data_IF_994648387729
#
_entry.id   IF_994648387729
#
_cell.length_a   1.000
_cell.length_b   1.000
_cell.length_c   1.000
_cell.angle_alpha   90.00
_cell.angle_beta   90.00
_cell.angle_gamma   90.00
#
_symmetry.space_group_name_H-M   'P 1'
#
loop_
_entity.id
_entity.type
_entity.pdbx_description
1 polymer ?
#
# COMPACT_ATOMS: atom_id res chain seq x y z
N UNK A 1 -13.54 11.90 15.62
CA UNK A 1 -13.50 11.16 14.76
C UNK A 1 -14.65 11.18 13.76
N UNK A 2 -15.07 11.18 12.37
CA UNK A 2 -15.89 11.26 11.36
C UNK A 2 -15.81 9.51 10.73
N UNK A 3 -16.60 9.06 10.46
CA UNK A 3 -16.48 7.68 9.71
C UNK A 3 -15.39 7.49 9.03
N UNK A 4 -14.92 8.33 7.60
CA UNK A 4 -13.96 8.61 7.02
C UNK A 4 -12.78 8.29 7.62
N UNK A 5 -12.62 9.14 8.48
CA UNK A 5 -11.08 9.52 9.06
C UNK A 5 -11.17 8.14 9.81
N UNK A 6 -11.72 7.24 10.47
CA UNK A 6 -11.38 5.57 10.87
C UNK A 6 -10.76 5.05 10.46
N UNK A 7 -11.47 4.94 8.70
CA UNK A 7 -11.79 4.54 7.51
C UNK A 7 -10.24 4.16 6.91
N UNK A 8 -9.78 5.89 7.24
CA UNK A 8 -8.53 5.97 6.33
C UNK A 8 -7.44 5.60 7.04
N UNK A 9 -7.34 6.16 8.67
CA UNK A 9 -6.61 5.68 9.89
C UNK A 9 -6.42 4.11 9.62
N UNK A 10 -7.13 3.35 9.01
CA UNK A 10 -7.07 1.78 9.03
C UNK A 10 -6.26 1.32 7.84
N UNK A 11 -6.65 2.12 6.63
CA UNK A 11 -5.87 1.91 5.61
C UNK A 11 -4.23 2.41 5.32
N UNK A 12 -4.01 3.75 6.30
CA UNK A 12 -2.38 4.50 6.67
C UNK A 12 -1.56 3.12 7.51
N UNK A 13 -2.14 2.69 8.62
CA UNK A 13 -1.62 1.87 9.25
C UNK A 13 -1.35 0.06 8.45
N UNK A 14 -2.06 -0.32 8.00
CA UNK A 14 -2.28 -1.66 7.28
C UNK A 14 -1.02 -0.72 5.94
N UNK A 15 -1.04 0.05 5.21
CA UNK A 15 -0.01 0.35 4.31
C UNK A 15 0.94 0.98 5.03
N UNK A 16 1.63 1.37 6.19
CA UNK A 16 2.33 1.50 7.24
C UNK A 16 3.30 -0.02 7.12
N UNK A 17 2.69 -0.91 7.65
CA UNK A 17 2.74 -2.38 7.85
C UNK A 17 3.64 -2.89 6.56
N UNK A 18 2.71 -3.05 5.49
CA UNK A 18 2.92 -3.48 4.50
C UNK A 18 4.17 -2.88 4.19
N UNK A 19 4.55 -1.74 4.40
CA UNK A 19 5.99 -1.25 3.62
C UNK A 19 7.17 -1.76 4.59
N UNK A 20 6.93 -1.76 5.98
CA UNK A 20 7.57 -2.75 6.77
C UNK A 20 8.07 -3.77 6.73
N UNK A 21 6.69 -4.94 6.13
CA UNK A 21 6.82 -6.04 5.98
C UNK A 21 7.91 -6.22 4.78
N UNK A 22 7.72 -5.18 3.85
CA UNK A 22 8.77 -5.15 2.42
C UNK A 22 10.05 -5.25 2.28
N UNK A 23 10.15 -4.62 3.47
CA UNK A 23 11.61 -4.13 3.75
C UNK A 23 12.48 -5.29 5.06
N UNK A 24 11.71 -5.76 5.58
CA UNK A 24 11.28 -6.82 6.54
C UNK A 24 11.92 -8.08 5.52
N UNK A 25 11.42 -8.98 4.73
CA UNK A 25 11.89 -9.73 3.54
C UNK A 25 13.11 -9.34 2.81
N UNK A 26 13.07 -7.87 2.66
CA UNK A 26 14.46 -7.43 1.87
C UNK A 26 15.79 -7.57 2.81
N UNK A 27 15.47 -7.83 4.06
CA UNK A 27 16.68 -7.83 4.77
C UNK A 27 16.90 -9.13 6.01
N UNK A 28 16.33 -10.09 4.98
CA UNK A 28 16.48 -11.74 6.02
C UNK A 28 15.39 -12.00 6.27
N UNK A 29 14.65 -11.27 6.80
CA UNK A 29 12.97 -11.88 7.10
C UNK A 29 11.96 -12.67 6.48
N UNK A 30 11.26 -12.98 7.02
CA UNK A 30 10.45 -14.37 6.37
C UNK A 30 9.69 -14.15 5.43
N UNK A 31 9.08 -14.69 4.49
CA UNK A 31 8.03 -14.04 3.23
C UNK A 31 7.22 -14.58 3.83
N UNK A 32 6.20 -13.99 4.03
CA UNK A 32 4.35 -14.52 4.13
C UNK A 32 3.64 -13.97 2.98
N UNK A 33 3.48 -15.19 2.65
CA UNK A 33 3.23 -15.55 1.00
C UNK A 33 1.22 -14.93 1.24
N UNK A 34 0.71 -15.06 2.15
CA UNK A 34 -0.94 -14.53 2.38
C UNK A 34 -0.85 -13.34 2.33
N UNK A 35 0.07 -12.58 3.52
CA UNK A 35 0.15 -11.17 3.38
C UNK A 35 0.21 -10.65 2.12
N UNK A 36 1.12 -10.49 1.61
CA UNK A 36 1.50 -10.26 0.11
C UNK A 36 0.48 -10.66 -1.13
N UNK A 37 -0.30 -11.54 -0.80
CA UNK A 37 -0.98 -12.25 -2.06
C UNK A 37 -2.50 -10.94 -2.21
N UNK A 38 -3.50 -11.15 -3.32
CA UNK A 38 -4.19 -10.13 -3.57
C UNK A 38 -5.52 -10.46 -2.25
N UNK A 39 -5.55 -11.70 -1.44
CA UNK A 39 -5.99 -11.35 -0.32
C UNK A 39 -5.51 -10.74 1.25
N UNK A 40 -4.75 -9.83 1.05
CA UNK A 40 -3.12 -9.51 1.62
C UNK A 40 -4.73 -8.44 2.54
N UNK A 41 -4.30 -8.04 3.33
CA UNK A 41 -4.63 -6.40 4.20
C UNK A 41 -4.94 -5.18 3.60
N UNK A 42 -4.25 -4.86 2.67
CA UNK A 42 -4.44 -3.87 2.07
C UNK A 42 -5.48 -3.66 0.82
N UNK A 43 -5.49 -5.44 -0.11
CA UNK A 43 -6.28 -5.46 -0.81
C UNK A 43 -7.79 -5.66 -0.56
N UNK A 44 -7.61 -6.25 0.91
CA UNK A 44 -8.75 -6.36 1.13
C UNK A 44 -9.29 -5.35 1.95
N UNK A 45 -8.65 -4.62 2.39
CA UNK A 45 -9.64 -3.11 3.24
C UNK A 45 -10.11 -2.64 1.41
N UNK A 46 -9.38 -2.53 0.39
CA UNK A 46 -9.61 -1.78 -0.64
C UNK A 46 -11.34 -2.36 -1.04
N UNK A 47 -10.93 -4.05 -0.76
CA UNK A 47 -12.35 -4.45 -1.62
C UNK A 47 -13.96 -4.38 -0.79
N UNK A 48 -13.48 -4.37 0.24
CA UNK A 48 -14.37 -4.41 1.98
C UNK A 48 -14.32 -2.95 2.14
N UNK A 49 -13.74 -1.73 1.97
CA UNK A 49 -14.11 -0.43 2.62
C UNK A 49 -13.98 0.23 1.74
N UNK A 50 -12.88 0.90 1.01
CA UNK A 50 -12.31 1.70 -0.06
C UNK A 50 -13.76 1.60 -1.05
N UNK A 51 -13.63 0.42 -2.08
CA UNK A 51 -14.61 0.53 -2.83
C UNK A 51 -16.49 0.31 -3.02
N UNK A 52 -16.41 -0.25 -1.51
CA UNK A 52 -18.02 0.00 -0.81
C UNK A 52 -18.57 1.88 -0.69
N UNK A 53 -17.51 1.93 -0.35
CA UNK A 53 -18.32 3.50 0.65
C UNK A 53 -17.48 4.36 -0.52
N UNK A 54 -16.21 4.57 -1.03
CA UNK A 54 -15.98 5.80 -1.91
C UNK A 54 -15.58 5.48 -3.01
N UNK A 55 -16.13 4.38 -3.65
CA UNK A 55 -15.83 4.53 -5.13
C UNK A 55 -16.13 5.61 -6.12
N UNK A 56 -17.09 6.57 -5.44
CA UNK A 56 -17.04 7.76 -6.55
C UNK A 56 -15.85 8.34 -6.10
N UNK A 57 -15.32 8.65 -5.47
CA UNK A 57 -14.27 9.71 -5.46
C UNK A 57 -12.58 9.22 -6.25
N UNK A 58 -12.41 9.92 -6.81
CA UNK A 58 -11.23 9.51 -7.97
C UNK A 58 -10.07 9.28 -7.44
N UNK A 59 -9.73 9.56 -6.09
CA UNK A 59 -8.47 9.28 -5.22
C UNK A 59 -8.60 8.18 -4.77
N UNK A 60 -9.76 7.52 -4.96
CA UNK A 60 -9.99 6.50 -3.71
C UNK A 60 -9.50 5.07 -4.84
N UNK A 61 -10.24 5.12 -6.73
CA UNK A 61 -9.97 4.79 -7.60
C UNK A 61 -8.24 4.39 -7.79
N UNK A 62 -7.75 5.96 -7.97
CA UNK A 62 -6.38 5.99 -7.97
C UNK A 62 -5.48 5.24 -6.91
N UNK A 63 -5.63 5.51 -5.48
CA UNK A 63 -5.36 4.68 -4.45
C UNK A 63 -4.69 3.17 -4.66
N UNK A 64 -5.97 2.49 -4.86
CA UNK A 64 -5.86 1.01 -5.65
C UNK A 64 -4.89 1.00 -6.48
N UNK A 65 -4.93 1.73 -7.50
CA UNK A 65 -4.08 1.47 -8.53
C UNK A 65 -2.45 1.97 -8.51
N UNK A 66 -2.22 2.66 -7.28
CA UNK A 66 -0.97 2.88 -6.44
C UNK A 66 -0.75 1.50 -5.70
N UNK A 67 -1.17 1.13 -4.73
CA UNK A 67 -0.85 -0.22 -3.90
C UNK A 67 -0.78 -1.27 -5.05
N UNK A 68 -1.46 -1.73 -6.57
CA UNK A 68 -1.39 -2.61 -6.83
C UNK A 68 0.11 -2.31 -7.64
N UNK A 69 0.56 -1.07 -8.14
CA UNK A 69 1.90 -0.77 -8.80
C UNK A 69 2.71 -1.13 -7.83
N UNK A 70 2.93 -0.98 -6.63
CA UNK A 70 3.45 -1.07 -5.40
C UNK A 70 3.58 -2.63 -4.88
N UNK A 71 2.21 -3.35 -5.13
CA UNK A 71 2.79 -4.78 -5.15
C UNK A 71 3.53 -5.28 -5.74
N UNK A 72 3.06 -4.91 -7.24
CA UNK A 72 3.76 -5.99 -8.35
C UNK A 72 5.50 -5.24 -8.27
N UNK A 73 5.59 -4.18 -7.93
CA UNK A 73 7.20 -3.52 -8.05
C UNK A 73 7.61 -4.28 -6.54
N UNK A 74 7.34 -4.37 -5.72
CA UNK A 74 7.59 -5.68 -4.22
C UNK A 74 7.67 -6.63 -4.51
N UNK A 75 6.93 -7.70 -5.42
CA UNK A 75 7.07 -8.88 -6.05
C UNK A 75 8.33 -9.11 -6.53
N UNK A 76 8.55 -8.10 -7.68
CA UNK A 76 9.62 -8.00 -8.08
C UNK A 76 11.01 -7.77 -7.43
N UNK A 77 11.21 -7.21 -6.37
CA UNK A 77 12.05 -6.63 -5.54
C UNK A 77 12.62 -7.97 -4.60
N UNK A 78 11.30 -9.28 -4.42
CA UNK A 78 11.45 -10.35 -3.63
C UNK A 78 12.04 -11.44 -4.45
N UNK A 79 11.73 -11.23 -5.80
CA UNK A 79 12.17 -12.28 -7.10
C UNK A 79 13.71 -11.86 -7.42
N UNK A 80 14.39 -10.51 -7.17
CA UNK A 80 15.74 -10.31 -7.33
C UNK A 80 16.19 -10.66 -6.13
N UNK A 81 15.88 -10.29 -4.80
CA UNK A 81 16.55 -10.71 -3.59
C UNK A 81 16.53 -12.40 -3.64
N UNK A 82 15.56 -13.20 -3.86
CA UNK A 82 15.85 -14.62 -3.55
C UNK A 82 16.63 -15.32 -5.02
N UNK A 83 17.00 -14.43 -5.98
CA UNK A 83 17.88 -14.90 -7.08
C UNK A 83 19.37 -14.02 -6.36
N UNK A 84 19.20 -13.56 -5.60
CA UNK A 84 20.77 -13.36 -5.08
C UNK A 84 21.31 -11.97 -5.63
N UNK A 85 20.23 -10.83 -6.84
CA UNK A 85 20.58 -9.99 -6.95
C UNK A 85 20.30 -8.63 -5.74
N UNK A 86 21.12 -8.74 -4.57
CA UNK A 86 20.91 -7.93 -3.63
C UNK A 86 20.87 -6.33 -3.73
N UNK A 87 21.66 -5.91 -4.68
CA UNK A 87 21.64 -4.54 -4.83
C UNK A 87 20.58 -3.73 -5.95
N UNK A 88 20.05 -4.84 -6.79
CA UNK A 88 19.25 -4.28 -7.46
C UNK A 88 17.58 -4.13 -6.45
N UNK A 89 17.84 -5.12 -5.99
CA UNK A 89 16.52 -5.23 -4.98
C UNK A 89 16.62 -4.23 -3.86
N UNK A 90 17.78 -3.80 -3.56
CA UNK A 90 17.64 -2.87 -2.32
C UNK A 90 17.93 -1.37 -3.25
N UNK A 91 18.18 -0.95 -4.59
CA UNK A 91 18.30 0.02 -5.09
C UNK A 91 16.38 0.31 -5.20
N UNK A 92 16.15 -0.99 -5.62
CA UNK A 92 14.47 -1.27 -6.12
C UNK A 92 13.71 -0.56 -4.44
N UNK A 93 14.15 -0.42 -3.29
CA UNK A 93 13.62 0.30 -2.71
C UNK A 93 13.32 1.92 -2.74
N UNK A 94 14.05 2.35 -3.32
CA UNK A 94 13.91 4.04 -3.91
C UNK A 94 12.78 3.91 -4.23
N UNK A 95 12.17 2.97 -5.30
CA UNK A 95 10.84 2.79 -5.81
C UNK A 95 9.82 2.89 -5.31
N UNK A 96 9.53 1.51 -4.10
CA UNK A 96 8.78 1.51 -2.84
C UNK A 96 8.71 2.67 -2.35
N UNK A 97 9.57 3.71 -1.84
CA UNK A 97 9.37 4.70 -1.07
C UNK A 97 9.05 5.87 -1.54
N UNK A 98 9.05 6.06 -3.13
CA UNK A 98 8.21 6.92 -3.80
C UNK A 98 6.80 6.85 -4.15
N UNK A 99 6.62 5.36 -4.44
CA UNK A 99 5.38 5.18 -4.94
C UNK A 99 4.22 5.54 -3.08
N UNK A 100 4.88 4.80 -2.51
CA UNK A 100 4.46 4.47 -0.87
C UNK A 100 3.98 6.32 -0.11
N UNK A 101 5.13 6.91 -0.72
CA UNK A 101 4.81 8.74 -0.51
C UNK A 101 3.90 9.08 -1.33
N UNK A 102 3.72 8.85 -2.40
CA UNK A 102 2.68 9.46 -3.83
C UNK A 102 1.19 8.44 -3.00
N UNK A 103 0.93 7.05 -2.11
CA UNK A 103 0.07 6.80 -1.56
C UNK A 103 -0.51 7.66 -0.87
N UNK A 104 0.35 7.92 0.13
CA UNK A 104 0.02 8.72 1.52
C UNK A 104 -0.65 9.83 1.47
N UNK A 105 0.01 10.97 0.12
CA UNK A 105 0.17 12.21 -0.14
C UNK A 105 -1.70 11.91 -0.91
N UNK A 106 -2.10 11.03 -1.92
CA UNK A 106 -3.82 11.05 -2.21
C UNK A 106 -4.39 10.38 -1.07
N UNK A 107 -4.16 9.87 0.02
CA UNK A 107 -4.76 9.11 0.92
C UNK A 107 -5.14 10.63 2.13
N UNK A 108 -4.22 11.36 1.84
CA UNK A 108 -4.30 12.63 2.87
C UNK A 108 -4.96 13.58 2.29
N UNK A 109 -4.92 13.90 0.78
CA UNK A 109 -5.83 14.86 -0.34
C UNK A 109 -7.17 14.41 -0.06
N UNK A 110 -7.70 13.18 -0.30
CA UNK A 110 -8.87 12.16 -0.02
C UNK A 110 -9.69 12.57 1.40
N UNK A 111 -8.33 12.61 2.53
CA UNK A 111 -9.04 12.97 4.40
C UNK A 111 -9.71 14.49 4.28
N UNK A 112 -8.71 15.04 3.38
CA UNK A 112 -9.05 16.89 3.65
C UNK A 112 -10.11 16.76 2.96
N UNK A 113 -10.74 16.59 1.61
CA UNK A 113 -11.69 17.25 0.41
C UNK A 113 -12.99 16.34 1.14
N UNK A 114 -12.74 15.20 2.24
CA UNK A 114 -13.59 14.37 2.77
C UNK A 114 -14.02 15.40 4.47
N UNK A 115 -12.77 16.11 4.67
CA UNK A 115 -13.59 16.69 5.99
C UNK A 115 -14.87 17.87 5.54
N UNK A 116 -14.57 18.52 4.63
CA UNK A 116 -15.54 19.22 4.02
C UNK A 116 -16.89 18.80 3.91
N UNK A 117 -16.75 17.50 3.17
CA UNK A 117 -18.43 17.20 3.10
C UNK A 117 -18.77 16.73 4.32
N UNK A 118 -18.33 16.28 5.83
CA UNK A 118 -19.21 15.88 6.84
C UNK A 118 -19.05 16.80 8.24
#
# INVERSE_FOLDING_TARGET
MNAAQVDFQQLRIKHILYKSKVRSVLFGGSFDEAFFSPAGPVSTWFSSVGMIKYRQEVEMTELARVHQDLSSTASNLFQLYKFGKIDQAYDGLKVIEKKSEHFLHLLAQLEERLKDKF
#
